data_IF_827635708897
#
_entry.id   IF_827635708897
#
_cell.length_a   1.000
_cell.length_b   1.000
_cell.length_c   1.000
_cell.angle_alpha   90.00
_cell.angle_beta   90.00
_cell.angle_gamma   90.00
#
_symmetry.space_group_name_H-M   'P 1'
#
loop_
_entity.id
_entity.type
_entity.pdbx_description
1 polymer ?
#
# COMPACT_ATOMS: atom_id res chain seq x y z
N UNK A 1 -11.29 -7.63 27.00
CA UNK A 1 -11.31 -6.34 26.77
C UNK A 1 -10.21 -6.09 27.05
N UNK A 2 -9.36 -5.18 25.83
CA UNK A 2 -8.19 -4.74 26.15
C UNK A 2 -8.44 -3.13 26.30
N UNK A 3 -7.41 -2.46 27.59
CA UNK A 3 -7.45 -1.37 27.44
C UNK A 3 -7.51 -0.29 26.90
N UNK A 4 -7.74 0.91 26.66
CA UNK A 4 -8.05 1.94 25.08
C UNK A 4 -6.67 2.85 25.56
N UNK A 5 -5.80 2.70 26.36
CA UNK A 5 -4.18 3.12 26.50
C UNK A 5 -3.49 1.90 25.78
N UNK A 6 -3.96 0.62 25.57
CA UNK A 6 -2.57 -0.23 24.89
C UNK A 6 -3.51 -1.09 23.36
N UNK A 7 -4.35 0.14 22.59
CA UNK A 7 -4.30 0.21 21.12
C UNK A 7 -3.27 0.41 20.57
N UNK A 8 -3.31 -0.50 18.88
CA UNK A 8 -2.22 0.76 18.24
C UNK A 8 -2.85 1.86 18.30
N UNK A 9 -1.41 2.59 17.20
CA UNK A 9 -1.87 4.27 17.05
C UNK A 9 -2.48 4.66 16.14
N UNK A 10 -2.94 3.58 15.54
CA UNK A 10 -3.68 3.69 14.30
C UNK A 10 -5.14 3.90 14.75
N UNK A 11 -5.52 4.18 15.41
CA UNK A 11 -7.06 4.52 16.28
C UNK A 11 -7.18 5.74 17.05
N UNK A 12 -5.90 6.70 17.07
CA UNK A 12 -5.99 7.29 18.10
C UNK A 12 -6.19 8.64 16.93
N UNK A 13 -6.81 9.76 17.35
CA UNK A 13 -6.35 10.96 16.33
C UNK A 13 -5.68 11.65 17.40
N UNK A 14 -4.48 12.33 17.37
CA UNK A 14 -3.74 13.06 18.42
C UNK A 14 -3.88 14.61 17.99
N UNK A 15 -4.02 15.84 18.53
CA UNK A 15 -4.22 17.15 18.56
C UNK A 15 -3.26 17.69 19.99
N UNK A 16 -2.44 18.89 19.51
CA UNK A 16 -1.36 19.82 20.44
C UNK A 16 -1.75 21.41 20.22
N UNK A 17 -1.75 21.76 21.53
CA UNK A 17 -2.10 23.47 21.51
C UNK A 17 -0.70 23.98 21.09
N UNK A 18 -0.01 23.69 21.65
CA UNK A 18 1.63 24.58 21.70
C UNK A 18 2.54 23.25 21.20
N UNK A 19 3.27 23.38 19.65
CA UNK A 19 4.17 22.50 19.10
C UNK A 19 5.23 23.16 18.33
N UNK A 20 6.15 22.80 18.84
CA UNK A 20 7.25 23.37 18.04
C UNK A 20 8.05 22.23 17.15
N UNK A 21 8.04 22.26 16.39
CA UNK A 21 8.33 21.12 15.01
C UNK A 21 9.85 20.51 15.40
N UNK A 22 9.50 18.93 16.06
CA UNK A 22 10.58 18.03 16.39
C UNK A 22 11.16 18.02 17.60
N UNK A 23 10.23 18.92 18.58
CA UNK A 23 10.00 19.01 19.95
C UNK A 23 9.30 17.81 20.89
N UNK A 24 9.70 17.34 21.49
CA UNK A 24 8.58 16.31 22.15
C UNK A 24 7.56 16.98 23.22
N UNK A 25 6.03 17.47 22.79
CA UNK A 25 5.30 17.54 22.91
C UNK A 25 3.64 16.62 23.47
N UNK A 26 3.14 17.41 24.79
CA UNK A 26 2.03 16.34 25.41
C UNK A 26 1.00 16.67 24.27
N UNK A 27 0.61 15.66 23.52
CA UNK A 27 -1.09 15.70 22.84
C UNK A 27 -1.93 14.71 23.56
N UNK A 28 -3.44 15.40 23.34
CA UNK A 28 -4.33 15.26 23.68
C UNK A 28 -4.48 14.17 22.25
N UNK A 29 -4.71 12.48 22.42
CA UNK A 29 -5.33 11.58 21.43
C UNK A 29 -6.90 11.43 21.95
N UNK A 30 -7.66 10.93 20.66
CA UNK A 30 -8.70 10.85 20.73
C UNK A 30 -9.16 9.46 20.01
N UNK A 31 -10.09 8.34 21.31
CA UNK A 31 -9.90 7.15 20.11
C UNK A 31 -11.22 6.86 19.29
N UNK A 32 -11.18 6.32 18.48
CA UNK A 32 -12.04 6.74 17.32
C UNK A 32 -13.17 5.76 17.63
N UNK A 33 -14.31 6.41 17.64
CA UNK A 33 -16.06 5.36 17.94
C UNK A 33 -15.74 4.14 17.54
N UNK A 34 -15.65 4.08 16.45
CA UNK A 34 -15.74 2.43 16.17
C UNK A 34 -14.78 1.55 16.76
N UNK A 35 -13.57 2.05 17.70
CA UNK A 35 -12.87 1.30 18.43
C UNK A 35 -13.56 0.52 19.63
N UNK A 36 -13.58 -0.77 19.90
CA UNK A 36 -13.89 -1.00 21.25
C UNK A 36 -13.25 -1.27 22.39
N UNK A 37 -13.02 -0.28 23.21
CA UNK A 37 -11.90 -0.44 24.04
C UNK A 37 -12.89 -0.36 25.65
N UNK A 38 -11.80 -0.78 26.66
CA UNK A 38 -12.42 -0.59 28.06
C UNK A 38 -11.22 1.20 29.20
N UNK A 39 -11.79 2.08 29.48
CA UNK A 39 -11.72 2.97 30.04
C UNK A 39 -11.83 4.45 29.27
N UNK A 40 -11.00 5.54 29.55
CA UNK A 40 -10.84 6.48 28.85
C UNK A 40 -10.51 6.85 27.54
N UNK A 41 -12.07 7.52 26.74
CA UNK A 41 -11.30 7.38 25.33
C UNK A 41 -10.23 8.92 25.07
N UNK A 42 -10.06 9.73 26.19
CA UNK A 42 -9.11 10.97 25.91
C UNK A 42 -7.72 10.61 26.45
N UNK A 43 -6.90 10.19 26.03
CA UNK A 43 -5.53 9.79 26.61
C UNK A 43 -4.35 10.60 26.38
N UNK A 44 -3.86 11.41 27.31
CA UNK A 44 -2.69 12.47 26.95
C UNK A 44 -1.37 11.51 26.70
N UNK A 45 -0.80 11.62 25.48
CA UNK A 45 0.82 11.26 24.84
C UNK A 45 1.58 12.04 25.24
N UNK A 46 2.97 12.01 24.77
CA UNK A 46 3.83 12.40 24.82
C UNK A 46 4.86 12.12 23.74
N UNK A 47 4.65 12.79 22.60
CA UNK A 47 5.35 12.53 20.82
C UNK A 47 5.66 13.60 20.42
N UNK A 48 6.80 13.30 19.14
CA UNK A 48 7.56 14.63 18.86
C UNK A 48 6.60 15.06 17.96
N UNK A 49 6.81 16.38 18.28
CA UNK A 49 5.68 17.03 17.03
C UNK A 49 6.15 17.49 15.43
N UNK A 50 5.24 16.54 14.92
CA UNK A 50 5.18 16.02 13.83
C UNK A 50 3.66 15.94 13.22
N UNK A 51 3.12 16.84 12.40
CA UNK A 51 1.82 16.32 11.57
C UNK A 51 1.99 15.41 10.65
N UNK A 52 0.67 14.24 10.52
CA UNK A 52 1.04 12.86 9.88
C UNK A 52 1.18 13.46 8.48
N UNK A 53 1.20 14.33 7.69
CA UNK A 53 1.76 14.68 6.21
C UNK A 53 3.38 15.30 6.14
N UNK A 54 4.23 15.21 7.68
CA UNK A 54 5.13 16.16 7.52
C UNK A 54 5.81 14.69 7.70
N UNK A 55 5.62 13.40 8.00
CA UNK A 55 6.43 12.44 7.97
C UNK A 55 6.93 11.90 7.04
N UNK A 56 8.28 10.98 7.18
CA UNK A 56 9.41 10.75 5.85
C UNK A 56 8.40 9.85 5.15
N UNK A 57 8.62 9.45 3.95
CA UNK A 57 7.38 7.96 3.30
C UNK A 57 8.19 7.40 3.24
N UNK A 58 9.06 6.48 4.83
CA UNK A 58 9.36 5.33 5.26
C UNK A 58 7.75 4.99 6.48
N UNK A 59 7.44 6.17 6.30
CA UNK A 59 6.55 5.79 7.57
C UNK A 59 4.65 5.93 6.87
N UNK A 60 4.76 6.14 5.47
CA UNK A 60 3.70 6.28 4.71
C UNK A 60 3.27 5.57 3.56
N UNK A 61 1.84 4.72 4.01
CA UNK A 61 1.24 4.12 2.81
C UNK A 61 0.83 4.69 2.15
N UNK A 62 1.15 5.85 1.15
CA UNK A 62 0.72 6.30 -0.29
C UNK A 62 0.26 5.35 -1.28
N UNK A 63 -0.69 5.62 -2.28
CA UNK A 63 -1.06 4.78 -3.37
C UNK A 63 -2.06 6.07 -3.53
N UNK A 64 -2.41 5.04 -4.70
CA UNK A 64 -4.39 5.79 -5.51
C UNK A 64 -5.24 4.68 -5.00
N UNK A 65 -6.49 4.91 -4.82
CA UNK A 65 -7.62 4.60 -4.56
C UNK A 65 -7.96 3.26 -5.51
N UNK A 66 -8.09 4.00 -6.50
CA UNK A 66 -8.34 3.21 -8.38
C UNK A 66 -7.55 3.09 -9.11
N UNK A 67 -7.17 2.85 -10.23
CA UNK A 67 -6.50 2.77 -11.67
C UNK A 67 -6.11 3.96 -11.75
N UNK A 68 -4.88 4.70 -11.60
CA UNK A 68 -3.98 5.52 -11.84
C UNK A 68 -3.85 5.11 -13.02
N UNK A 69 -3.72 6.64 -14.16
CA UNK A 69 -3.64 6.52 -15.44
C UNK A 69 -2.16 7.44 -16.03
N UNK A 70 -1.00 6.49 -16.14
CA UNK A 70 0.52 6.81 -16.83
C UNK A 70 0.55 8.61 -17.14
N UNK A 71 0.81 9.67 -16.64
CA UNK A 71 0.86 10.95 -17.13
C UNK A 71 1.93 11.58 -16.26
N UNK A 72 2.13 12.28 -17.41
CA UNK A 72 3.28 13.31 -16.72
C UNK A 72 3.50 14.68 -15.55
N UNK A 73 1.70 14.42 -14.98
CA UNK A 73 1.74 15.28 -14.46
C UNK A 73 1.40 14.66 -13.25
N UNK A 74 1.21 15.02 -11.69
CA UNK A 74 0.46 14.15 -10.21
C UNK A 74 -0.75 14.03 -10.38
N UNK A 75 -0.89 13.11 -10.00
CA UNK A 75 -2.41 13.14 -9.45
C UNK A 75 -2.39 13.08 -7.92
N UNK A 76 -3.87 13.36 -7.89
CA UNK A 76 -3.85 13.34 -6.06
C UNK A 76 -4.13 11.84 -5.99
N UNK A 77 -3.65 11.10 -4.61
CA UNK A 77 -3.87 9.98 -4.29
C UNK A 77 -4.12 10.14 -2.88
N UNK A 78 -4.03 9.30 -1.94
CA UNK A 78 -4.68 8.64 -0.66
C UNK A 78 -3.15 8.32 0.05
N UNK A 79 -2.85 8.71 1.05
CA UNK A 79 -1.53 8.43 1.73
C UNK A 79 -1.78 8.20 3.05
N UNK A 80 -2.16 7.00 3.82
CA UNK A 80 -1.92 6.56 5.68
C UNK A 80 -0.75 6.39 6.30
N UNK A 81 -0.67 6.80 7.51
CA UNK A 81 -0.13 6.42 8.22
C UNK A 81 0.34 5.31 8.62
N UNK A 82 1.78 4.81 8.75
CA UNK A 82 1.29 3.48 9.33
C UNK A 82 1.06 2.76 10.53
N UNK A 83 1.01 1.87 11.29
CA UNK A 83 0.04 1.48 12.38
C UNK A 83 0.40 1.69 13.49
N UNK A 84 1.98 2.08 13.74
CA UNK A 84 3.03 1.83 14.80
C UNK A 84 2.97 3.43 15.06
N UNK A 85 3.14 4.52 13.83
CA UNK A 85 4.00 5.89 13.59
C UNK A 85 3.01 6.51 14.35
N UNK A 86 3.45 7.38 15.64
CA UNK A 86 2.38 8.58 16.60
C UNK A 86 2.98 9.79 15.52
N UNK A 87 1.72 10.42 15.54
CA UNK A 87 1.83 12.06 14.58
C UNK A 87 0.80 12.49 14.90
N UNK A 88 0.36 14.09 15.00
CA UNK A 88 -0.83 15.20 15.27
C UNK A 88 -1.81 15.13 13.80
N UNK A 89 -3.03 15.26 13.96
CA UNK A 89 -3.98 15.47 13.08
C UNK A 89 -4.75 13.72 11.98
N UNK A 90 -4.92 14.31 11.35
CA UNK A 90 -5.77 13.18 10.50
C UNK A 90 -4.52 12.55 9.98
N UNK A 91 -4.48 10.81 10.11
CA UNK A 91 -4.10 10.23 9.77
C UNK A 91 -3.96 9.21 8.29
N UNK A 92 -5.03 9.92 7.32
CA UNK A 92 -5.44 10.00 6.23
C UNK A 92 -5.29 11.17 5.31
N UNK A 93 -4.65 11.46 4.56
CA UNK A 93 -4.62 12.42 3.65
C UNK A 93 -3.95 12.41 2.36
N UNK A 94 -4.95 13.55 1.43
CA UNK A 94 -4.48 13.50 -0.25
C UNK A 94 -3.33 13.98 -0.78
N UNK A 95 -2.62 13.41 -0.89
CA UNK A 95 -1.05 14.17 -1.55
C UNK A 95 -1.14 14.03 -3.53
N UNK A 96 -0.14 14.83 -3.79
CA UNK A 96 0.14 14.80 -5.08
C UNK A 96 1.08 13.34 -5.48
N UNK A 97 0.96 12.49 -6.12
CA UNK A 97 1.37 11.29 -6.21
C UNK A 97 1.35 11.18 -7.56
N UNK A 98 2.87 10.77 -7.86
CA UNK A 98 3.12 10.48 -9.43
C UNK A 98 2.62 9.03 -9.81
N UNK A 99 1.92 8.72 -11.00
CA UNK A 99 1.44 7.15 -11.60
C UNK A 99 2.53 6.74 -12.20
N UNK A 100 3.90 6.23 -11.48
CA UNK A 100 5.13 5.36 -12.23
C UNK A 100 4.71 4.43 -13.12
N UNK A 101 4.62 4.17 -14.19
CA UNK A 101 4.65 3.02 -14.88
C UNK A 101 6.30 2.47 -15.15
N UNK A 102 6.54 1.09 -15.75
CA UNK A 102 7.35 0.65 -16.19
C UNK A 102 7.56 0.90 -17.57
N UNK A 103 8.94 1.21 -17.87
CA UNK A 103 8.66 1.55 -19.58
C UNK A 103 9.32 0.43 -20.53
N UNK A 104 8.32 -0.81 -19.85
CA UNK A 104 8.56 -1.97 -21.10
C UNK A 104 6.87 -3.19 -20.50
N UNK A 105 6.33 -3.37 -19.88
CA UNK A 105 5.24 -4.04 -19.18
C UNK A 105 3.61 -3.98 -19.67
N UNK A 106 4.05 -3.91 -20.89
CA UNK A 106 1.95 -3.52 -21.15
C UNK A 106 1.41 -4.89 -21.06
N UNK A 107 0.32 -4.21 -20.45
CA UNK A 107 -0.78 -5.37 -20.08
C UNK A 107 -1.35 -5.86 -21.22
N UNK A 108 -1.76 -5.49 -22.03
CA UNK A 108 -2.44 -6.16 -23.28
C UNK A 108 -0.98 -7.50 -23.45
N UNK A 109 0.16 -7.28 -23.97
CA UNK A 109 1.36 -8.04 -24.05
C UNK A 109 1.38 -9.14 -22.74
N UNK A 110 1.43 -8.82 -21.57
CA UNK A 110 1.16 -9.91 -20.55
C UNK A 110 -0.17 -11.04 -20.58
N UNK A 111 -1.28 -10.29 -21.08
CA UNK A 111 -2.80 -11.39 -21.24
C UNK A 111 -2.41 -11.95 -22.03
N UNK A 112 -1.73 -11.39 -23.50
CA UNK A 112 -0.88 -12.05 -24.74
C UNK A 112 -0.40 -13.14 -24.69
N UNK A 113 0.84 -13.15 -23.85
CA UNK A 113 2.04 -14.15 -23.81
C UNK A 113 1.54 -14.94 -22.38
N UNK A 114 0.30 -14.58 -21.32
CA UNK A 114 -0.29 -15.29 -20.97
C UNK A 114 -0.85 -16.48 -21.56
N UNK A 115 -1.73 -16.62 -22.78
CA UNK A 115 -3.28 -17.14 -23.20
C UNK A 115 -2.04 -17.97 -24.39
N UNK A 116 -1.19 -17.24 -24.69
CA UNK A 116 -0.35 -18.39 -25.90
C UNK A 116 0.91 -19.01 -25.36
N UNK A 117 1.22 -18.90 -24.27
CA UNK A 117 2.69 -19.43 -23.29
C UNK A 117 2.17 -19.58 -22.07
N UNK A 118 1.24 -19.42 -21.76
CA UNK A 118 0.98 -19.74 -19.93
C UNK A 118 1.37 -20.83 -19.37
N UNK A 119 1.59 -22.13 -20.78
CA UNK A 119 1.73 -23.22 -19.85
C UNK A 119 3.17 -23.20 -19.55
N UNK A 120 4.04 -22.50 -20.46
CA UNK A 120 5.55 -22.70 -20.28
C UNK A 120 6.38 -20.94 -19.15
N UNK A 121 5.13 -20.57 -18.51
CA UNK A 121 5.05 -19.32 -17.84
C UNK A 121 5.48 -18.25 -17.72
N UNK A 122 6.10 -17.99 -19.46
CA UNK A 122 6.37 -16.91 -20.38
C UNK A 122 5.72 -15.62 -19.37
N UNK A 123 4.52 -15.29 -19.21
CA UNK A 123 4.17 -14.33 -18.43
C UNK A 123 4.24 -14.09 -17.29
N UNK A 124 4.84 -14.89 -16.76
CA UNK A 124 5.67 -14.93 -14.99
C UNK A 124 7.68 -14.32 -15.61
N UNK A 125 7.85 -14.74 -16.54
CA UNK A 125 9.08 -14.32 -16.99
C UNK A 125 9.34 -13.30 -17.72
N UNK A 126 7.95 -12.70 -18.68
CA UNK A 126 8.03 -11.25 -18.94
C UNK A 126 7.44 -10.48 -17.21
N UNK A 127 6.78 -10.56 -16.05
CA UNK A 127 7.00 -9.79 -15.45
C UNK A 127 8.02 -9.52 -14.27
N UNK A 128 9.11 -10.54 -14.61
CA UNK A 128 10.43 -10.78 -13.55
C UNK A 128 10.09 -11.35 -12.57
N UNK A 129 9.27 -12.72 -12.99
CA UNK A 129 8.81 -13.42 -11.89
C UNK A 129 9.79 -15.05 -12.39
N UNK A 130 11.01 -14.89 -12.36
CA UNK A 130 11.70 -15.81 -13.02
C UNK A 130 11.50 -17.00 -12.34
N UNK A 131 11.84 -16.91 -11.23
CA UNK A 131 11.59 -18.58 -10.24
C UNK A 131 10.22 -18.93 -10.36
N UNK A 132 9.33 -18.41 -10.49
CA UNK A 132 7.86 -18.76 -10.81
C UNK A 132 7.57 -19.66 -12.42
N UNK A 133 8.06 -19.01 -13.17
CA UNK A 133 8.46 -19.17 -14.50
C UNK A 133 9.04 -20.62 -14.49
N UNK A 134 9.91 -20.87 -14.41
CA UNK A 134 10.75 -21.92 -13.83
C UNK A 134 10.32 -23.20 -12.83
N UNK A 135 9.34 -22.71 -12.16
CA UNK A 135 8.69 -23.69 -11.07
C UNK A 135 7.53 -24.39 -11.99
N UNK A 136 7.24 -23.24 -12.79
CA UNK A 136 6.04 -24.08 -14.03
C UNK A 136 6.63 -25.00 -14.69
N UNK A 137 7.97 -24.85 -15.40
CA UNK A 137 8.56 -25.26 -16.27
C UNK A 137 8.82 -26.82 -15.86
N UNK A 138 9.22 -26.82 -14.96
CA UNK A 138 9.47 -28.09 -13.92
C UNK A 138 8.26 -28.69 -13.27
N UNK A 139 7.60 -27.99 -13.32
CA UNK A 139 5.95 -29.07 -13.09
C UNK A 139 5.54 -29.32 -14.42
N UNK A 140 6.18 -28.95 -15.76
CA UNK A 140 5.16 -29.45 -17.10
C UNK A 140 3.84 -28.27 -16.95
N UNK A 141 3.79 -27.18 -16.36
CA UNK A 141 2.65 -26.17 -16.43
C UNK A 141 1.36 -26.58 -15.58
N UNK A 142 1.89 -27.88 -14.75
CA UNK A 142 0.94 -28.23 -13.66
C UNK A 142 -1.09 -28.55 -14.54
N UNK A 143 -0.61 -29.15 -15.67
CA UNK A 143 -2.33 -29.49 -16.52
C UNK A 143 -2.70 -28.18 -16.79
N UNK A 144 -1.85 -26.89 -16.75
CA UNK A 144 -2.68 -26.03 -17.29
C UNK A 144 -3.93 -25.47 -16.08
N UNK A 145 -4.16 -25.68 -14.85
CA UNK A 145 -4.25 -25.30 -14.08
C UNK A 145 -3.81 -23.63 -13.89
N UNK A 146 -2.29 -24.43 -13.40
CA UNK A 146 -1.66 -22.56 -13.29
C UNK A 146 -1.69 -21.95 -14.01
N UNK A 147 -1.63 -21.96 -15.34
CA UNK A 147 -2.17 -21.11 -16.24
C UNK A 147 -3.19 -20.34 -16.77
N UNK A 148 -4.47 -21.25 -15.97
CA UNK A 148 -5.60 -20.26 -15.98
C UNK A 148 -5.35 -19.29 -14.80
N UNK A 149 -5.16 -20.11 -13.67
CA UNK A 149 -5.29 -18.75 -12.63
C UNK A 149 -4.33 -17.80 -12.57
N UNK A 150 -3.34 -17.93 -13.36
CA UNK A 150 -1.95 -17.02 -13.94
C UNK A 150 -2.84 -15.88 -14.64
N UNK A 151 -3.91 -16.29 -15.67
CA UNK A 151 -4.49 -15.68 -16.45
C UNK A 151 -5.34 -15.00 -15.79
N UNK A 152 -6.27 -15.40 -14.84
CA UNK A 152 -7.28 -14.45 -14.31
C UNK A 152 -6.59 -13.56 -13.20
N UNK A 153 -5.74 -13.43 -12.80
CA UNK A 153 -4.85 -12.77 -11.82
C UNK A 153 -4.06 -11.42 -12.78
N UNK A 154 -3.70 -11.99 -13.88
CA UNK A 154 -3.34 -10.71 -14.88
C UNK A 154 -4.43 -9.95 -15.28
N UNK A 155 -5.59 -10.44 -15.81
CA UNK A 155 -6.92 -9.98 -16.48
C UNK A 155 -7.61 -9.40 -15.29
N UNK A 156 -7.67 -9.69 -14.22
CA UNK A 156 -7.97 -8.76 -13.28
C UNK A 156 -6.82 -7.83 -12.64
N UNK A 157 -5.58 -7.66 -13.08
CA UNK A 157 -5.00 -6.72 -12.67
C UNK A 157 -4.19 -7.04 -11.38
N UNK A 158 -4.46 -7.47 -10.32
CA UNK A 158 -3.71 -8.05 -8.75
C UNK A 158 -3.18 -8.60 -9.19
N UNK A 159 -1.83 -9.20 -9.94
CA UNK A 159 -0.47 -8.86 -10.41
C UNK A 159 0.01 -8.05 -10.90
N UNK A 160 0.92 -7.49 -10.31
CA UNK A 160 1.73 -6.42 -11.09
C UNK A 160 3.49 -6.78 -11.72
N UNK A 161 3.81 -5.93 -12.22
CA UNK A 161 5.48 -6.28 -12.72
C UNK A 161 5.99 -6.77 -11.13
N UNK A 162 7.22 -7.00 -11.12
CA UNK A 162 7.60 -7.58 -9.85
C UNK A 162 8.60 -5.90 -9.29
N UNK A 163 8.62 -4.73 -10.18
CA UNK A 163 8.96 -3.43 -9.74
C UNK A 163 7.81 -2.86 -8.83
N UNK A 164 6.90 -3.37 -8.70
CA UNK A 164 5.37 -2.85 -7.99
C UNK A 164 4.88 -2.03 -8.71
N UNK A 165 5.33 -1.64 -9.88
CA UNK A 165 4.76 -0.54 -10.80
C UNK A 165 3.40 -1.16 -11.54
N UNK A 166 2.80 -0.03 -12.47
CA UNK A 166 1.47 -0.05 -13.05
C UNK A 166 1.98 -0.69 -14.44
N UNK A 167 0.86 -1.25 -14.90
CA UNK A 167 1.35 -1.74 -16.32
C UNK A 167 1.18 -1.01 -17.53
N UNK A 168 2.06 -0.61 -18.43
CA UNK A 168 1.05 0.43 -19.54
C UNK A 168 0.12 0.43 -20.45
#
# INVERSE_FOLDING_TARGET
MEHCSNLYPQYFTCNAERCKIGENTTAICHVNKYAVCSGEKNITVTLPCYQCWQLPDSELHCGFPDRCTPSTKPQIGICSVVATSQCLGSRSFSSQLFCQTTTGYSHATAVAMSILFGGFGADRFYLGYTGFGVLKLATLGGFGLWSLIDLICIFTRTLKPIDGSFYV
#
